data_IF_378264068269
#
_entry.id   IF_378264068269
#
_cell.length_a   1.000
_cell.length_b   1.000
_cell.length_c   1.000
_cell.angle_alpha   90.00
_cell.angle_beta   90.00
_cell.angle_gamma   90.00
#
_symmetry.space_group_name_H-M   'P 1'
#
loop_
_entity.id
_entity.type
_entity.pdbx_description
1 polymer ?
#
# COMPACT_ATOMS: atom_id res chain seq x y z
N UNK A 1 29.06 2.94 12.81
CA UNK A 1 29.82 1.80 11.90
C UNK A 1 28.00 1.85 11.25
N UNK A 2 28.18 2.37 10.10
CA UNK A 2 26.89 2.06 9.68
C UNK A 2 27.21 0.46 8.64
N UNK A 3 26.15 -0.48 8.79
CA UNK A 3 26.14 -1.42 8.71
C UNK A 3 25.70 -1.35 7.10
N UNK A 4 26.71 -1.92 6.30
CA UNK A 4 26.13 -1.93 4.26
C UNK A 4 25.44 -2.38 4.21
N UNK A 5 24.86 -3.51 5.00
CA UNK A 5 23.48 -3.92 4.56
C UNK A 5 22.32 -3.56 4.70
N UNK A 6 22.37 -2.35 5.75
CA UNK A 6 20.88 -1.29 5.56
C UNK A 6 21.11 -0.31 4.69
N UNK A 7 22.31 -0.15 4.16
CA UNK A 7 22.30 0.82 2.80
C UNK A 7 21.70 0.17 1.51
N UNK A 8 22.35 -1.15 1.44
CA UNK A 8 21.73 -2.08 0.30
C UNK A 8 20.10 -2.09 0.05
N UNK A 9 19.99 -2.81 1.69
CA UNK A 9 18.16 -2.07 1.93
C UNK A 9 17.75 -1.33 1.37
N UNK A 10 17.77 0.60 2.14
CA UNK A 10 17.39 1.03 1.31
C UNK A 10 17.13 1.48 -0.29
N UNK A 11 18.35 0.94 -0.84
CA UNK A 11 18.41 1.16 -2.05
C UNK A 11 17.88 0.14 -2.61
N UNK A 12 17.45 -1.22 -2.69
CA UNK A 12 16.40 -1.67 -2.87
C UNK A 12 15.46 -1.18 -2.37
N UNK A 13 14.87 -1.14 -1.28
CA UNK A 13 13.46 -0.39 -1.35
C UNK A 13 12.95 0.85 -2.46
N UNK A 14 13.88 1.56 -2.59
CA UNK A 14 13.82 2.65 -3.65
C UNK A 14 14.20 2.46 -4.75
N UNK A 15 14.83 1.37 -5.55
CA UNK A 15 14.54 0.89 -6.69
C UNK A 15 13.40 0.44 -7.19
N UNK A 16 13.21 -0.60 -6.06
CA UNK A 16 11.77 -1.28 -6.23
C UNK A 16 10.33 -0.92 -5.86
N UNK A 17 10.81 0.40 -5.08
CA UNK A 17 9.42 1.36 -5.23
C UNK A 17 9.48 2.12 -6.67
N UNK A 18 10.44 2.12 -7.57
CA UNK A 18 10.53 2.86 -8.71
C UNK A 18 9.96 2.24 -10.04
N UNK A 19 10.57 0.63 -9.90
CA UNK A 19 9.62 -0.38 -10.99
C UNK A 19 8.42 -0.53 -10.59
N UNK A 20 7.80 -0.25 -9.36
CA UNK A 20 6.38 -0.62 -8.99
C UNK A 20 5.46 0.47 -9.42
N UNK A 21 5.89 1.55 -9.02
CA UNK A 21 5.33 2.75 -9.25
C UNK A 21 5.03 3.54 -10.69
N UNK A 22 5.87 3.28 -11.29
CA UNK A 22 6.04 4.07 -12.65
C UNK A 22 5.33 3.30 -13.59
N UNK A 23 5.01 1.55 -13.62
CA UNK A 23 3.86 1.18 -14.48
C UNK A 23 2.70 1.29 -14.10
N UNK A 24 2.92 1.03 -12.83
CA UNK A 24 1.41 0.69 -12.04
C UNK A 24 0.46 2.19 -12.36
N UNK A 25 1.67 3.61 -11.80
CA UNK A 25 0.92 4.49 -12.36
C UNK A 25 0.36 5.13 -13.41
N UNK A 26 1.23 4.58 -14.56
CA UNK A 26 0.81 4.80 -16.11
C UNK A 26 -0.49 3.85 -16.49
N UNK A 27 -0.34 2.53 -16.05
CA UNK A 27 -1.63 1.74 -16.48
C UNK A 27 -2.60 2.23 -15.69
N UNK A 28 -2.76 2.58 -14.49
CA UNK A 28 -3.83 3.68 -13.76
C UNK A 28 -4.23 4.35 -14.69
N UNK A 29 -3.34 5.79 -14.73
CA UNK A 29 -3.46 6.98 -15.33
C UNK A 29 -4.64 6.78 -16.90
N UNK A 30 -3.99 5.43 -17.54
CA UNK A 30 -4.60 5.46 -18.89
C UNK A 30 -6.45 4.44 -18.49
N UNK A 31 -6.23 3.68 -17.74
CA UNK A 31 -7.56 2.77 -17.37
C UNK A 31 -8.28 4.25 -16.81
N UNK A 32 -8.43 5.12 -15.90
CA UNK A 32 -8.83 6.06 -15.27
C UNK A 32 -9.54 6.97 -16.38
N UNK A 33 -8.43 6.91 -17.47
CA UNK A 33 -9.18 7.97 -18.33
C UNK A 33 -10.65 7.20 -19.47
N UNK A 34 -10.33 6.08 -19.46
CA UNK A 34 -11.22 5.45 -20.59
C UNK A 34 -12.65 4.81 -19.74
N UNK A 35 -13.71 5.03 -19.84
CA UNK A 35 -15.25 5.01 -19.18
C UNK A 35 -15.16 3.19 -18.84
N UNK A 36 -15.25 3.14 -20.24
CA UNK A 36 -15.78 1.52 -20.66
C UNK A 36 -14.90 0.74 -20.06
N UNK A 37 -13.81 0.50 -19.81
CA UNK A 37 -12.52 -0.52 -18.91
C UNK A 37 -12.67 0.19 -17.39
N UNK A 38 -12.97 0.90 -17.28
CA UNK A 38 -13.38 1.63 -15.40
C UNK A 38 -14.38 0.36 -14.88
N UNK A 39 -15.07 0.90 -16.14
CA UNK A 39 -16.79 0.01 -15.51
C UNK A 39 -16.63 -1.24 -15.71
N UNK A 40 -15.99 -1.73 -16.80
CA UNK A 40 -15.75 -3.14 -16.69
C UNK A 40 -14.44 -3.95 -15.73
N UNK A 41 -13.53 -3.07 -15.43
CA UNK A 41 -12.09 -3.72 -14.51
C UNK A 41 -11.97 -3.07 -13.57
N UNK A 42 -13.28 -2.85 -12.67
CA UNK A 42 -13.39 -1.69 -11.40
C UNK A 42 -12.28 -2.27 -10.19
N UNK A 43 -12.05 -3.74 -9.97
CA UNK A 43 -11.47 -4.34 -9.36
C UNK A 43 -9.38 -4.30 -9.87
N UNK A 44 -9.73 -4.70 -10.63
CA UNK A 44 -8.34 -4.89 -11.65
C UNK A 44 -7.92 -2.95 -11.18
N UNK A 45 -8.43 -2.30 -11.82
CA UNK A 45 -7.99 -1.01 -11.49
C UNK A 45 -7.99 -0.24 -10.24
N UNK A 46 -8.67 -1.02 -9.21
CA UNK A 46 -7.85 -0.52 -7.98
C UNK A 46 -7.09 -1.12 -7.29
N UNK A 47 -6.46 -2.17 -8.23
CA UNK A 47 -5.35 -3.55 -7.39
C UNK A 47 -4.30 -2.54 -8.25
N UNK A 48 -4.38 -2.35 -9.21
CA UNK A 48 -2.75 -1.51 -10.08
C UNK A 48 -3.26 -0.47 -9.46
N UNK A 49 -3.99 0.85 -8.85
CA UNK A 49 -4.23 1.75 -8.38
C UNK A 49 -3.15 1.64 -7.07
N UNK A 50 -3.62 0.80 -6.21
CA UNK A 50 -2.96 0.15 -4.86
C UNK A 50 -1.63 -0.08 -4.84
N UNK A 51 -1.30 -0.61 -5.96
CA UNK A 51 0.43 -1.06 -6.34
C UNK A 51 0.93 0.08 -6.53
N UNK A 52 0.41 0.98 -7.22
CA UNK A 52 0.82 2.48 -7.46
C UNK A 52 1.38 3.40 -6.74
N UNK A 53 0.17 3.08 -5.48
CA UNK A 53 0.57 3.74 -4.29
C UNK A 53 1.73 3.59 -3.43
N UNK A 54 1.52 2.33 -3.26
CA UNK A 54 2.50 1.20 -2.46
C UNK A 54 3.79 1.60 -2.93
N UNK A 55 3.79 1.45 -4.34
CA UNK A 55 5.82 1.72 -5.20
C UNK A 55 6.00 3.26 -4.52
N UNK A 56 5.09 4.21 -4.28
CA UNK A 56 5.11 5.35 -4.24
C UNK A 56 6.01 5.48 -3.11
N UNK A 57 5.16 5.34 -1.99
CA UNK A 57 5.40 4.76 -0.51
C UNK A 57 7.08 4.34 -0.36
N UNK A 58 6.91 3.16 -0.94
CA UNK A 58 8.30 2.66 -0.83
C UNK A 58 9.49 3.34 -1.46
N UNK A 59 9.46 4.46 -2.46
CA UNK A 59 10.23 4.76 -3.25
C UNK A 59 10.45 6.12 -2.13
N UNK A 60 9.55 6.47 -1.30
CA UNK A 60 9.53 7.93 -0.58
C UNK A 60 10.44 7.48 0.79
N UNK A 61 9.69 6.63 1.32
CA UNK A 61 10.75 5.66 3.10
C UNK A 61 11.97 5.47 1.92
N UNK A 62 12.45 4.95 1.55
CA UNK A 62 13.68 4.97 0.41
C UNK A 62 14.84 6.28 0.49
N UNK A 63 14.14 6.94 -0.24
CA UNK A 63 14.49 8.01 -0.79
C UNK A 63 14.79 9.05 1.17
N UNK A 64 14.05 8.84 2.03
CA UNK A 64 14.04 9.88 2.91
C UNK A 64 14.76 8.89 4.32
N UNK A 65 14.97 7.61 3.81
CA UNK A 65 15.96 6.73 4.89
C UNK A 65 17.22 6.82 4.68
N UNK A 66 17.35 6.61 3.15
CA UNK A 66 18.95 7.32 2.77
C UNK A 66 19.77 8.83 3.05
N UNK A 67 18.57 9.95 2.92
CA UNK A 67 18.84 11.23 3.51
C UNK A 67 19.07 11.41 4.56
N UNK A 68 18.01 10.43 5.75
CA UNK A 68 18.80 10.44 7.19
C UNK A 68 19.94 9.93 7.38
N UNK A 69 20.41 8.85 6.81
CA UNK A 69 21.98 8.31 6.76
C UNK A 69 22.93 8.74 6.27
N UNK A 70 23.03 9.90 5.33
CA UNK A 70 24.04 10.76 4.86
C UNK A 70 23.80 11.95 5.79
N UNK A 71 22.56 12.38 6.52
CA UNK A 71 22.71 13.74 7.01
C UNK A 71 22.68 14.11 8.24
N UNK A 72 22.41 13.31 8.92
CA UNK A 72 22.38 12.70 10.66
C UNK A 72 23.02 11.79 11.38
N UNK A 73 23.54 12.27 12.23
CA UNK A 73 24.19 11.48 13.18
C UNK A 73 23.62 10.46 13.61
N UNK A 74 24.05 8.64 13.43
CA UNK A 74 22.45 7.99 13.65
C UNK A 74 22.18 7.38 14.94
N UNK A 75 22.29 8.21 16.22
CA UNK A 75 22.56 8.35 17.35
C UNK A 75 21.00 9.24 18.17
N UNK A 76 20.33 9.91 17.02
CA UNK A 76 19.05 9.76 17.86
C UNK A 76 18.08 8.79 18.04
N UNK A 77 17.10 9.16 18.82
CA UNK A 77 16.38 7.89 19.23
C UNK A 77 14.76 8.83 18.92
N UNK A 78 13.88 7.76 18.09
CA UNK A 78 12.59 8.80 18.34
C UNK A 78 11.60 8.08 18.98
N UNK A 79 10.29 8.70 19.54
CA UNK A 79 9.64 8.01 19.95
C UNK A 79 8.46 7.37 18.41
N UNK A 80 8.38 6.08 18.78
CA UNK A 80 7.27 5.29 18.23
C UNK A 80 6.07 6.29 17.61
N UNK A 81 5.59 6.88 18.44
CA UNK A 81 4.46 7.53 18.03
C UNK A 81 4.95 8.33 16.75
N UNK A 82 6.00 9.19 16.88
CA UNK A 82 6.47 10.08 15.49
C UNK A 82 6.92 9.05 14.54
N UNK A 83 7.33 7.78 14.62
CA UNK A 83 7.68 6.98 13.35
C UNK A 83 6.57 6.55 12.95
N UNK A 84 4.71 6.51 13.51
CA UNK A 84 3.71 5.91 13.11
C UNK A 84 3.33 7.27 12.35
N UNK A 85 3.42 8.24 12.39
CA UNK A 85 2.77 9.73 12.28
C UNK A 85 3.86 9.70 10.76
N UNK A 86 4.46 9.20 10.90
CA UNK A 86 5.18 9.86 9.63
C UNK A 86 4.35 9.39 7.81
N UNK A 87 4.99 10.38 6.81
CA UNK A 87 3.92 10.12 5.90
C UNK A 87 3.98 8.56 5.48
N UNK A 88 5.36 8.22 5.16
CA UNK A 88 5.48 6.75 4.42
C UNK A 88 4.98 5.52 5.57
N UNK A 89 5.23 5.79 6.64
CA UNK A 89 5.00 4.65 7.24
C UNK A 89 3.14 4.57 7.53
N UNK A 90 2.25 5.89 7.54
CA UNK A 90 0.93 6.39 7.79
C UNK A 90 0.34 5.14 6.40
N UNK A 91 0.78 5.47 4.93
CA UNK A 91 0.98 5.17 4.16
C UNK A 91 0.68 3.80 4.01
N UNK A 92 2.65 3.23 4.66
CA UNK A 92 2.70 1.42 4.03
C UNK A 92 1.54 0.40 4.88
N UNK A 93 1.64 1.32 6.02
CA UNK A 93 0.26 0.41 7.18
C UNK A 93 -1.01 0.02 6.74
N UNK A 94 -1.47 1.32 5.64
CA UNK A 94 -2.66 0.88 5.18
C UNK A 94 -2.67 0.05 3.63
N UNK A 95 -1.44 0.59 3.12
CA UNK A 95 -1.07 -0.12 1.98
C UNK A 95 -0.49 -1.38 1.38
N UNK A 96 -0.05 -2.09 2.45
CA UNK A 96 0.83 -3.18 2.47
C UNK A 96 -0.53 -4.42 2.78
N UNK A 97 -1.47 -4.42 3.54
CA UNK A 97 -2.59 -5.04 3.75
C UNK A 97 -3.65 -5.57 2.54
N UNK A 98 -3.64 -3.87 1.77
CA UNK A 98 -4.41 -3.67 1.00
C UNK A 98 -4.13 -4.59 -0.64
N UNK A 99 -2.94 -4.97 -0.61
CA UNK A 99 -2.67 -5.18 -1.71
C UNK A 99 -2.89 -6.39 -1.56
N UNK A 100 -2.42 -7.20 -0.61
CA UNK A 100 -2.62 -8.47 -0.32
C UNK A 100 -4.09 -8.94 -0.42
N UNK A 101 -5.40 -8.26 0.11
CA UNK A 101 -6.75 -8.11 -0.07
C UNK A 101 -6.77 -7.76 -1.40
N UNK A 102 -6.41 -6.84 -2.16
CA UNK A 102 -6.39 -6.70 -3.94
C UNK A 102 -6.59 -8.40 -4.11
N UNK A 103 -5.30 -8.69 -4.34
CA UNK A 103 -4.94 -10.37 -4.52
C UNK A 103 -5.95 -11.21 -4.53
N UNK A 104 -6.80 -11.50 -3.00
CA UNK A 104 -7.57 -12.32 -2.61
C UNK A 104 -9.41 -11.64 -3.47
N UNK A 105 -9.12 -10.54 -3.27
CA UNK A 105 -10.67 -9.57 -3.97
C UNK A 105 -10.56 -10.56 -5.51
N UNK A 106 -9.39 -10.12 -6.31
CA UNK A 106 -9.27 -10.43 -7.85
C UNK A 106 -9.36 -12.27 -7.87
N UNK A 107 -9.06 -12.99 -6.89
CA UNK A 107 -9.14 -14.66 -6.43
C UNK A 107 -10.56 -14.51 -6.69
N UNK A 108 -11.20 -14.28 -5.89
CA UNK A 108 -12.46 -14.41 -5.68
C UNK A 108 -13.61 -13.78 -6.62
N UNK A 109 -13.37 -12.66 -7.25
CA UNK A 109 -13.81 -12.41 -8.31
C UNK A 109 -13.89 -13.11 -9.91
N UNK A 110 -12.65 -13.45 -9.96
CA UNK A 110 -12.51 -15.04 -11.07
C UNK A 110 -13.12 -16.27 -10.55
N UNK A 111 -13.07 -16.57 -9.22
CA UNK A 111 -14.11 -17.94 -9.12
C UNK A 111 -15.69 -17.73 -8.79
N UNK A 112 -16.03 -16.45 -8.89
CA UNK A 112 -17.59 -16.01 -9.11
C UNK A 112 -17.79 -16.03 -10.68
N UNK A 113 -16.79 -15.44 -11.48
CA UNK A 113 -17.45 -15.79 -12.79
C UNK A 113 -17.13 -17.07 -13.28
N UNK A 114 -16.90 -17.69 -12.94
CA UNK A 114 -16.72 -19.49 -13.30
C UNK A 114 -17.54 -19.88 -12.33
N UNK A 115 -18.23 -19.78 -11.42
CA UNK A 115 -19.06 -20.36 -10.52
C UNK A 115 -20.49 -19.81 -11.31
N UNK A 116 -20.74 -18.79 -11.08
CA UNK A 116 -22.06 -18.04 -12.08
C UNK A 116 -21.82 -17.01 -13.23
N UNK A 117 -21.53 -17.50 -14.45
CA UNK A 117 -21.20 -16.89 -15.35
C UNK A 117 -22.49 -15.99 -16.04
N UNK A 118 -23.61 -16.24 -15.83
CA UNK A 118 -24.59 -15.71 -16.27
C UNK A 118 -24.96 -14.67 -15.30
N UNK A 119 -25.12 -14.97 -14.02
CA UNK A 119 -24.94 -13.93 -13.02
C UNK A 119 -24.07 -12.74 -13.19
N UNK A 120 -23.19 -13.04 -13.17
CA UNK A 120 -22.04 -12.31 -13.60
C UNK A 120 -21.96 -11.39 -14.77
N UNK A 121 -22.67 -12.10 -15.45
CA UNK A 121 -22.68 -10.83 -17.01
C UNK A 121 -23.52 -10.10 -16.66
N UNK A 122 -24.82 -10.14 -16.23
CA UNK A 122 -26.09 -9.21 -16.22
C UNK A 122 -25.39 -8.16 -15.13
N UNK A 123 -24.86 -8.44 -14.13
CA UNK A 123 -24.79 -7.47 -12.65
C UNK A 123 -23.19 -7.23 -12.03
N UNK A 124 -21.90 -7.63 -12.95
CA UNK A 124 -20.75 -7.20 -12.92
C UNK A 124 -20.32 -6.27 -12.21
N UNK A 125 -20.47 -5.11 -12.81
CA UNK A 125 -20.24 -3.59 -12.41
C UNK A 125 -20.71 -3.16 -11.04
N UNK A 126 -21.80 -3.68 -10.60
CA UNK A 126 -22.31 -4.02 -9.22
C UNK A 126 -22.03 -5.27 -8.25
N UNK A 127 -21.31 -6.09 -8.37
CA UNK A 127 -20.89 -7.16 -8.04
C UNK A 127 -19.32 -6.79 -7.99
N UNK A 128 -18.73 -6.01 -8.11
CA UNK A 128 -16.95 -4.95 -8.40
C UNK A 128 -17.11 -4.28 -7.10
N UNK A 129 -18.13 -3.05 -7.43
CA UNK A 129 -18.55 -2.39 -6.33
C UNK A 129 -18.75 -2.49 -5.25
N UNK A 130 -19.43 -3.33 -4.58
CA UNK A 130 -19.93 -4.54 -3.97
C UNK A 130 -18.76 -4.81 -2.92
N UNK A 131 -18.15 -5.62 -3.56
CA UNK A 131 -16.40 -6.15 -3.36
C UNK A 131 -15.67 -4.80 -2.78
N UNK A 132 -15.32 -4.03 -3.86
CA UNK A 132 -14.36 -2.85 -3.64
C UNK A 132 -14.89 -2.31 -2.00
N UNK A 133 -16.39 -2.11 -1.62
CA UNK A 133 -16.78 -1.60 -0.66
C UNK A 133 -16.47 -2.23 0.63
N UNK A 134 -17.13 -3.49 0.57
CA UNK A 134 -16.73 -4.22 1.74
C UNK A 134 -15.11 -5.13 2.00
N UNK A 135 -14.48 -4.99 1.24
CA UNK A 135 -13.17 -5.04 1.52
C UNK A 135 -12.68 -4.14 2.42
N UNK A 136 -12.70 -2.62 1.31
CA UNK A 136 -12.30 -1.96 2.40
C UNK A 136 -12.84 -1.49 3.83
N UNK A 137 -14.16 -1.45 4.07
CA UNK A 137 -14.79 -1.74 5.40
C UNK A 137 -13.90 -2.33 6.13
N UNK A 138 -13.87 -3.83 5.55
CA UNK A 138 -13.19 -4.45 6.77
C UNK A 138 -12.02 -4.31 6.91
N UNK A 139 -10.86 -3.86 6.10
CA UNK A 139 -9.79 -3.49 6.31
C UNK A 139 -9.62 -2.27 7.22
N UNK A 140 -10.75 -1.27 6.86
CA UNK A 140 -10.81 0.10 7.97
C UNK A 140 -11.03 -0.23 9.14
N UNK A 141 -11.88 -1.69 9.81
CA UNK A 141 -12.47 -2.43 11.14
C UNK A 141 -11.20 -2.35 11.15
N UNK A 142 -10.50 -3.35 10.96
CA UNK A 142 -8.85 -3.57 11.45
C UNK A 142 -7.55 -2.49 11.89
N UNK A 143 -7.83 -1.76 10.84
CA UNK A 143 -6.50 -0.55 10.58
C UNK A 143 -6.81 0.41 11.79
N UNK A 144 -8.02 0.99 12.09
CA UNK A 144 -8.43 2.03 13.21
C UNK A 144 -8.25 1.26 14.66
N UNK A 145 -8.37 0.32 14.68
CA UNK A 145 -8.12 0.13 16.43
C UNK A 145 -6.30 -0.19 16.43
N UNK A 146 -5.80 -0.98 15.19
CA UNK A 146 -4.51 -0.81 15.56
C UNK A 146 -3.41 0.45 15.80
N UNK A 147 -4.08 1.21 14.65
CA UNK A 147 -3.01 2.73 15.24
C UNK A 147 -3.82 3.31 16.45
N UNK A 148 -5.24 3.26 16.99
CA UNK A 148 -5.14 4.24 18.09
C UNK A 148 -4.34 3.58 19.10
N UNK A 149 -4.38 2.06 19.46
CA UNK A 149 -3.26 1.67 20.17
C UNK A 149 -1.55 2.50 19.99
N UNK A 150 -1.18 1.94 18.88
CA UNK A 150 -0.14 2.17 18.44
C UNK A 150 0.14 3.64 18.58
N UNK A 151 -0.61 4.69 18.56
CA UNK A 151 -0.47 6.20 18.91
C UNK A 151 -0.58 6.32 20.72
N UNK A 152 -1.01 5.39 21.30
CA UNK A 152 -1.14 5.37 22.90
C UNK A 152 0.33 5.01 23.51
N UNK A 153 0.57 3.79 22.61
CA UNK A 153 2.03 4.05 23.16
C UNK A 153 2.99 4.27 23.34
N UNK A 154 3.10 5.33 24.05
CA UNK A 154 4.32 6.40 23.57
C UNK A 154 5.76 6.18 24.38
N UNK A 155 5.77 4.67 25.13
CA UNK A 155 7.05 4.68 26.15
C UNK A 155 8.19 4.16 25.55
N UNK A 156 7.90 3.99 24.37
CA UNK A 156 9.15 2.69 23.15
C UNK A 156 10.08 4.01 22.55
N UNK A 157 10.72 3.99 22.75
CA UNK A 157 12.01 4.80 21.79
C UNK A 157 12.41 3.59 20.81
N UNK A 158 12.68 4.10 19.69
CA UNK A 158 12.77 3.35 18.61
C UNK A 158 14.10 4.03 17.78
N UNK A 159 15.32 3.69 16.91
CA UNK A 159 15.63 4.12 15.85
C UNK A 159 15.36 4.67 15.18
N UNK A 160 16.10 5.76 14.70
CA UNK A 160 15.92 7.21 13.78
C UNK A 160 15.19 6.65 12.34
N UNK A 161 15.65 5.16 12.31
CA UNK A 161 15.11 4.89 10.64
C UNK A 161 13.52 4.17 11.22
N UNK A 162 12.93 4.20 11.88
CA UNK A 162 11.65 4.00 12.32
C UNK A 162 11.29 2.86 11.19
N UNK A 163 11.93 1.87 12.04
CA UNK A 163 11.45 0.21 11.20
C UNK A 163 9.84 0.26 12.29
#
# INVERSE_FOLDING_TARGET
MVNHFVIIEFYTYTVQGAIIALPNGLLTYKMLTKRSLRKSYSIILWQVFVNAFLGVTQLIAGVIRLTILYSTNQQEYRSRSFCILMPWNLMSSWGEPMVAICLLMVSIDRLIALIAPITYFKHSSQLQSVQLIAWNLFLLSITLPNWYFSLVETNVFISNFCW
#
